data_IF_673888831067
#
_entry.id   IF_673888831067
#
_cell.length_a   1.000
_cell.length_b   1.000
_cell.length_c   1.000
_cell.angle_alpha   90.00
_cell.angle_beta   90.00
_cell.angle_gamma   90.00
#
_symmetry.space_group_name_H-M   'P 1'
#
loop_
_entity.id
_entity.type
_entity.pdbx_description
1 polymer ?
#
# COMPACT_ATOMS: atom_id res chain seq x y z
N UNK A 1 -15.55 59.15 -17.75
CA UNK A 1 -14.74 59.10 -19.60
C UNK A 1 -15.01 57.55 -19.82
N UNK A 2 -16.07 58.05 -20.77
CA UNK A 2 -16.77 56.28 -22.03
C UNK A 2 -15.84 56.58 -22.63
N UNK A 3 -15.01 55.58 -23.15
CA UNK A 3 -14.04 55.55 -24.00
C UNK A 3 -15.39 54.93 -25.50
N UNK A 4 -14.97 55.89 -26.58
CA UNK A 4 -16.39 55.32 -27.54
C UNK A 4 -15.80 53.93 -28.19
N UNK A 5 -16.64 52.94 -28.43
CA UNK A 5 -16.28 51.62 -28.87
C UNK A 5 -15.26 51.60 -30.04
N UNK A 6 -15.54 52.79 -31.13
CA UNK A 6 -14.95 52.64 -32.59
C UNK A 6 -13.52 53.05 -32.08
N UNK A 7 -13.12 53.87 -31.22
CA UNK A 7 -11.59 53.95 -30.74
C UNK A 7 -11.17 52.51 -30.09
N UNK A 8 -11.59 51.39 -29.50
CA UNK A 8 -11.14 50.73 -28.91
C UNK A 8 -11.18 49.61 -30.24
N UNK A 9 -12.21 49.63 -31.48
CA UNK A 9 -12.07 48.59 -32.84
C UNK A 9 -10.37 49.26 -33.37
N UNK A 10 -10.30 50.26 -33.62
CA UNK A 10 -9.57 50.93 -34.53
C UNK A 10 -8.16 50.78 -34.05
N UNK A 11 -7.74 50.52 -32.55
CA UNK A 11 -6.34 49.76 -31.97
C UNK A 11 -6.15 48.73 -32.15
N UNK A 12 -7.75 47.81 -32.36
CA UNK A 12 -7.60 46.14 -31.97
C UNK A 12 -7.00 46.07 -33.63
N UNK A 13 -7.40 46.66 -34.40
CA UNK A 13 -6.51 46.94 -36.00
C UNK A 13 -5.27 46.97 -36.46
N UNK A 14 -4.54 47.42 -35.49
CA UNK A 14 -3.15 47.64 -35.09
C UNK A 14 -2.24 46.18 -35.31
N UNK A 15 -1.27 46.08 -36.19
CA UNK A 15 -0.33 44.91 -36.18
C UNK A 15 0.51 43.99 -35.17
N UNK A 16 -0.12 45.09 -34.03
CA UNK A 16 0.19 44.58 -32.68
C UNK A 16 -0.69 44.15 -31.79
N UNK A 17 -1.83 44.68 -32.09
CA UNK A 17 -3.06 44.54 -30.96
C UNK A 17 -3.37 43.20 -31.44
N UNK A 18 -3.49 42.73 -32.15
CA UNK A 18 -4.12 41.71 -32.83
C UNK A 18 -4.05 39.79 -32.31
N UNK A 19 -2.42 39.61 -32.05
CA UNK A 19 -1.68 38.67 -31.19
C UNK A 19 -2.28 38.91 -29.95
N UNK A 20 -1.96 39.81 -29.40
CA UNK A 20 -2.91 39.86 -27.61
C UNK A 20 -4.51 40.15 -27.44
N UNK A 21 -5.16 40.45 -28.50
CA UNK A 21 -6.50 40.17 -28.49
C UNK A 21 -6.88 38.89 -28.40
N UNK A 22 -5.78 37.93 -29.23
CA UNK A 22 -6.10 36.66 -29.46
C UNK A 22 -5.69 35.64 -28.50
N UNK A 23 -4.25 36.42 -27.77
CA UNK A 23 -3.95 35.92 -26.68
C UNK A 23 -4.83 35.75 -25.62
N UNK A 24 -5.58 37.10 -25.01
CA UNK A 24 -6.59 37.41 -24.17
C UNK A 24 -7.74 36.90 -24.86
N UNK A 25 -8.51 36.23 -25.64
CA UNK A 25 -9.70 35.48 -25.89
C UNK A 25 -9.12 34.33 -25.57
N UNK A 26 -7.88 33.56 -25.94
CA UNK A 26 -7.56 31.89 -25.64
C UNK A 26 -7.60 31.72 -24.32
N UNK A 27 -7.67 33.09 -23.54
CA UNK A 27 -7.06 32.77 -22.02
C UNK A 27 -8.38 33.13 -21.59
N UNK A 28 -9.50 34.17 -21.82
CA UNK A 28 -10.69 33.93 -21.40
C UNK A 28 -11.36 32.18 -21.77
N UNK A 29 -11.00 32.08 -22.57
CA UNK A 29 -11.76 30.66 -23.58
C UNK A 29 -11.23 29.83 -22.20
N UNK A 30 -9.40 29.89 -22.02
CA UNK A 30 -9.10 29.03 -21.25
C UNK A 30 -10.08 28.18 -19.77
N UNK A 31 -9.63 30.03 -19.32
CA UNK A 31 -10.77 29.94 -17.89
C UNK A 31 -12.03 29.71 -18.06
N UNK A 32 -12.97 29.72 -19.04
CA UNK A 32 -14.50 29.32 -19.00
C UNK A 32 -14.91 28.26 -19.12
N UNK A 33 -13.60 27.13 -20.06
CA UNK A 33 -13.92 25.87 -20.17
C UNK A 33 -13.77 25.18 -18.76
N UNK A 34 -14.32 24.19 -18.63
CA UNK A 34 -14.78 23.19 -17.65
C UNK A 34 -13.42 22.10 -17.67
N UNK A 35 -12.73 21.73 -16.17
CA UNK A 35 -11.94 21.04 -16.49
C UNK A 35 -12.19 19.53 -17.74
N UNK A 36 -11.24 19.21 -18.18
CA UNK A 36 -11.65 18.27 -19.15
C UNK A 36 -10.80 17.02 -18.50
N UNK A 37 -11.70 16.00 -18.54
CA UNK A 37 -10.78 14.79 -17.96
C UNK A 37 -10.25 14.20 -18.85
N UNK A 38 -8.70 14.35 -18.95
CA UNK A 38 -8.00 13.85 -19.16
C UNK A 38 -7.90 12.09 -18.76
N UNK A 39 -7.61 11.14 -19.69
CA UNK A 39 -7.72 9.46 -19.32
C UNK A 39 -6.32 9.68 -18.75
N UNK A 40 -6.36 9.48 -17.41
CA UNK A 40 -4.96 8.85 -16.18
C UNK A 40 -4.86 7.65 -15.82
N UNK A 41 -3.78 7.24 -15.75
CA UNK A 41 -4.08 5.76 -15.41
C UNK A 41 -4.21 6.16 -13.97
N UNK A 42 -4.89 5.40 -13.26
CA UNK A 42 -5.15 5.24 -11.32
C UNK A 42 -5.25 3.59 -11.50
N UNK A 43 -4.73 3.68 -10.07
CA UNK A 43 -4.11 2.10 -9.66
C UNK A 43 -5.01 2.02 -8.65
N UNK A 44 -5.61 0.64 -8.67
CA UNK A 44 -6.54 0.37 -7.43
C UNK A 44 -6.03 -0.82 -6.40
N UNK A 45 -5.16 -0.33 -5.49
CA UNK A 45 -4.47 -1.92 -4.75
C UNK A 45 -5.04 -1.36 -3.30
N UNK A 46 -4.69 -3.05 -2.92
CA UNK A 46 -5.17 -3.45 -1.01
C UNK A 46 -3.52 -3.72 -1.06
N UNK A 47 -2.96 -3.00 0.14
CA UNK A 47 -1.56 -2.93 0.30
C UNK A 47 -1.51 -3.85 1.55
N UNK A 48 -1.34 -4.90 1.18
CA UNK A 48 -1.35 -5.80 3.35
C UNK A 48 0.21 -5.58 3.55
N UNK A 49 0.44 -5.57 5.07
CA UNK A 49 1.65 -5.61 5.17
C UNK A 49 1.35 -6.51 6.62
N UNK A 50 3.36 -7.47 6.29
CA UNK A 50 3.11 -8.19 7.40
C UNK A 50 3.62 -7.45 8.49
N UNK A 51 3.28 -7.97 9.74
CA UNK A 51 2.95 -7.29 11.32
C UNK A 51 3.61 -7.98 11.77
N UNK A 52 4.07 -9.74 11.25
CA UNK A 52 4.71 -10.63 12.31
C UNK A 52 5.87 -9.84 13.27
N UNK A 53 6.69 -10.80 13.91
CA UNK A 53 7.48 -10.28 14.52
C UNK A 53 8.91 -10.04 13.70
N UNK A 54 8.92 -10.98 12.81
CA UNK A 54 10.39 -10.92 11.83
C UNK A 54 10.08 -9.53 11.32
N UNK A 55 9.32 -8.18 10.71
CA UNK A 55 9.25 -6.90 10.28
C UNK A 55 9.63 -6.21 11.44
N UNK A 56 10.18 -6.62 12.75
CA UNK A 56 10.66 -5.78 13.33
C UNK A 56 11.87 -5.80 13.29
N UNK A 57 12.28 -6.54 12.79
CA UNK A 57 14.05 -6.79 12.61
C UNK A 57 14.44 -5.40 11.95
N UNK A 58 15.92 -4.86 12.82
CA UNK A 58 16.32 -3.44 11.93
C UNK A 58 17.69 -3.36 11.75
N UNK A 59 17.45 -3.76 10.25
CA UNK A 59 18.55 -4.05 9.62
C UNK A 59 18.37 -3.11 8.44
N UNK A 60 17.66 -2.25 8.35
CA UNK A 60 17.24 -0.84 7.19
C UNK A 60 17.32 0.53 8.25
N UNK A 61 18.26 1.52 7.03
CA UNK A 61 18.21 2.56 8.20
C UNK A 61 17.79 3.76 7.18
N UNK A 62 17.14 4.82 8.05
CA UNK A 62 16.78 6.31 7.85
C UNK A 62 17.09 7.08 8.41
N UNK A 63 17.65 8.34 7.46
CA UNK A 63 18.13 9.41 7.64
C UNK A 63 19.88 8.69 8.79
N UNK A 64 20.25 7.59 8.56
CA UNK A 64 21.53 7.04 9.59
C UNK A 64 21.12 6.58 10.91
N UNK A 65 20.00 6.57 10.78
CA UNK A 65 18.98 5.68 12.15
C UNK A 65 18.68 4.34 11.68
N UNK A 66 19.03 2.86 12.76
CA UNK A 66 18.70 1.82 12.48
C UNK A 66 17.35 1.80 12.61
N UNK A 67 16.40 1.26 11.65
CA UNK A 67 14.51 1.21 11.74
C UNK A 67 14.66 0.08 11.10
N UNK A 68 13.06 -0.51 11.74
CA UNK A 68 12.41 -2.11 11.47
C UNK A 68 12.04 -2.30 10.07
N UNK A 69 11.99 -3.36 9.15
CA UNK A 69 11.53 -3.49 8.39
C UNK A 69 9.91 -3.16 7.88
N UNK A 70 9.48 -3.05 9.18
CA UNK A 70 7.78 -2.69 9.16
C UNK A 70 7.98 -1.04 8.74
N UNK A 71 8.57 -0.49 9.82
CA UNK A 71 8.86 1.36 9.66
C UNK A 71 9.70 1.82 8.32
N UNK A 72 10.44 0.92 7.98
CA UNK A 72 10.95 1.13 6.23
C UNK A 72 10.08 0.74 5.60
N UNK A 73 9.04 -0.09 5.11
CA UNK A 73 8.01 -0.16 4.66
C UNK A 73 7.04 0.73 4.12
N UNK A 74 6.55 0.98 5.87
CA UNK A 74 5.34 2.28 5.94
C UNK A 74 6.20 3.90 5.42
N UNK A 75 7.65 3.85 5.85
CA UNK A 75 7.79 5.21 4.81
C UNK A 75 7.88 4.97 3.69
N UNK A 76 8.28 4.08 3.14
CA UNK A 76 8.75 3.75 1.03
C UNK A 76 6.54 4.05 1.11
N UNK A 77 6.08 3.55 1.78
CA UNK A 77 4.48 3.37 1.27
C UNK A 77 3.99 4.89 1.00
N UNK A 78 4.38 6.05 2.09
CA UNK A 78 4.09 6.65 2.15
C UNK A 78 4.80 7.82 1.43
N UNK A 79 5.47 7.62 0.85
CA UNK A 79 6.47 8.19 0.05
C UNK A 79 5.76 7.72 -1.55
N UNK A 80 5.39 6.89 -1.72
CA UNK A 80 4.64 6.03 -2.95
C UNK A 80 3.56 6.61 -3.02
N UNK A 81 2.70 7.17 -1.51
CA UNK A 81 1.13 7.63 -1.74
C UNK A 81 1.34 9.20 -2.67
N UNK A 82 2.15 9.84 -2.30
CA UNK A 82 2.64 11.42 -2.99
C UNK A 82 2.55 11.18 -4.42
N UNK A 83 2.80 10.29 -5.22
CA UNK A 83 3.53 10.21 -6.63
C UNK A 83 1.88 9.16 -7.22
N UNK A 84 1.16 8.80 -6.40
CA UNK A 84 -0.07 8.45 -7.21
C UNK A 84 -0.96 9.43 -7.83
N UNK A 85 -1.48 9.18 -9.00
CA UNK A 85 -2.21 10.58 -9.44
C UNK A 85 -3.45 10.11 -8.92
N UNK A 86 -4.47 11.61 -9.16
CA UNK A 86 -5.82 11.58 -8.54
C UNK A 86 -6.50 10.93 -9.15
N UNK A 87 -7.64 9.68 -8.41
CA UNK A 87 -8.83 8.97 -8.96
C UNK A 87 -7.95 7.55 -8.89
N UNK A 88 -6.95 7.57 -8.07
CA UNK A 88 -6.02 5.71 -7.47
C UNK A 88 -7.17 5.72 -6.35
N UNK A 89 -7.23 4.65 -5.91
CA UNK A 89 -7.69 3.71 -4.80
C UNK A 89 -7.07 3.27 -4.01
N UNK A 90 -6.33 3.31 -2.72
CA UNK A 90 -5.94 2.52 -1.69
C UNK A 90 -6.19 2.56 -0.68
N UNK A 91 -6.43 0.60 -0.41
CA UNK A 91 -6.82 0.17 0.97
C UNK A 91 -5.75 -0.06 1.82
N UNK A 92 -5.66 -0.64 2.83
CA UNK A 92 -4.80 -0.53 3.64
C UNK A 92 -5.25 -2.35 4.83
N UNK A 93 -4.26 -3.04 4.38
CA UNK A 93 -4.50 -4.69 5.17
C UNK A 93 -3.14 -4.99 6.30
N UNK A 94 -3.55 -5.70 7.09
CA UNK A 94 -2.06 -6.36 8.11
C UNK A 94 -2.65 -7.78 7.79
N UNK A 95 -1.46 -8.36 8.21
CA UNK A 95 -1.30 -10.29 7.79
C UNK A 95 -0.42 -10.25 9.08
N UNK A 96 -1.34 -11.41 9.52
CA UNK A 96 -0.50 -11.93 10.68
C UNK A 96 -0.68 -13.53 10.94
N UNK A 97 -0.39 -14.03 11.20
CA UNK A 97 -0.49 -15.72 11.66
C UNK A 97 -1.00 -16.38 9.91
N UNK A 98 -2.53 -16.77 9.40
CA UNK A 98 -2.49 -16.90 8.46
C UNK A 98 -3.63 -15.98 7.58
N UNK A 99 -4.14 -14.64 7.96
CA UNK A 99 -5.23 -13.79 7.70
C UNK A 99 -4.73 -12.58 7.44
N UNK A 100 -5.45 -11.92 6.46
CA UNK A 100 -5.45 -10.69 6.45
C UNK A 100 -6.42 -10.18 7.63
N UNK A 101 -6.42 -9.07 8.00
CA UNK A 101 -7.54 -7.73 8.43
C UNK A 101 -7.23 -6.52 7.53
N UNK A 102 -8.63 -6.28 6.61
CA UNK A 102 -8.69 -5.25 6.34
C UNK A 102 -9.15 -3.94 7.42
N UNK A 103 -7.90 -2.91 7.67
CA UNK A 103 -7.77 -1.84 8.32
C UNK A 103 -9.22 -0.57 7.95
N UNK A 104 -8.67 -0.44 6.40
CA UNK A 104 -8.88 0.53 5.34
C UNK A 104 -9.47 0.21 3.82
N UNK A 105 -10.95 -0.50 3.45
CA UNK A 105 -11.37 -0.12 2.16
C UNK A 105 -10.52 0.46 1.23
N UNK A 106 -10.06 0.46 -0.68
CA UNK A 106 -9.65 1.13 -1.10
C UNK A 106 -10.60 2.61 -1.20
N UNK A 107 -9.48 3.97 -0.78
CA UNK A 107 -10.52 4.88 -0.79
C UNK A 107 -9.63 5.66 -1.35
N UNK A 108 -10.47 6.63 -2.52
CA UNK A 108 -9.52 7.77 -3.62
C UNK A 108 -8.53 8.49 -2.56
N UNK A 109 -7.33 8.24 -3.27
CA UNK A 109 -6.21 8.98 -2.75
C UNK A 109 -5.70 10.87 -2.38
N UNK A 110 -6.49 11.51 -3.09
CA UNK A 110 -6.49 13.11 -3.40
C UNK A 110 -7.32 12.89 -2.19
N UNK A 111 -8.45 12.82 -2.32
CA UNK A 111 -9.64 13.12 -1.22
C UNK A 111 -9.62 12.57 -0.11
N UNK A 112 -8.55 11.56 0.18
CA UNK A 112 -9.01 10.96 1.67
C UNK A 112 -6.94 11.01 2.37
N UNK A 113 -6.48 11.81 1.66
CA UNK A 113 -4.76 11.63 1.96
C UNK A 113 -3.94 11.13 3.24
N UNK A 114 -4.83 12.33 3.95
CA UNK A 114 -4.07 12.54 5.70
C UNK A 114 -4.58 11.21 5.97
N UNK A 115 -5.95 10.92 5.85
CA UNK A 115 -6.55 9.16 6.48
C UNK A 115 -5.20 7.91 6.23
N UNK A 116 -5.05 7.80 5.10
CA UNK A 116 -4.57 7.54 4.37
C UNK A 116 -2.99 6.80 5.05
N UNK A 117 -2.38 8.15 4.98
CA UNK A 117 -1.12 8.69 5.92
C UNK A 117 -1.27 8.18 7.27
N UNK A 118 -2.41 8.35 8.01
CA UNK A 118 -2.66 8.32 9.43
C UNK A 118 -2.96 6.82 9.62
N UNK A 119 -4.10 6.30 8.72
CA UNK A 119 -3.84 4.83 8.83
C UNK A 119 -2.76 3.73 9.12
N UNK A 120 -1.67 4.26 8.09
CA UNK A 120 -0.61 3.45 7.62
C UNK A 120 0.47 3.95 8.76
N UNK A 121 0.33 5.28 9.25
CA UNK A 121 1.45 5.27 10.26
C UNK A 121 1.29 4.63 11.60
N UNK A 122 -0.16 4.11 12.49
CA UNK A 122 -0.63 3.34 13.06
C UNK A 122 -0.64 2.17 13.11
N UNK A 123 -0.34 2.05 11.74
CA UNK A 123 -0.29 0.13 11.78
C UNK A 123 1.19 -0.35 12.53
N UNK A 124 1.31 -0.91 13.34
CA UNK A 124 2.27 -1.55 14.52
C UNK A 124 2.57 -3.02 14.50
N UNK A 125 3.22 -3.46 14.74
CA UNK A 125 3.68 -5.38 15.10
C UNK A 125 2.84 -5.53 16.36
N UNK A 126 2.53 -4.44 17.62
CA UNK A 126 1.88 -4.69 18.26
C UNK A 126 0.49 -4.92 17.99
N UNK A 127 -0.17 -4.95 16.48
CA UNK A 127 -1.69 -5.33 16.09
C UNK A 127 -1.43 -6.85 16.18
N UNK A 128 -0.46 -7.83 16.12
CA UNK A 128 0.02 -8.86 15.61
C UNK A 128 -1.35 -9.70 16.77
N UNK A 129 -1.76 -10.68 16.39
CA UNK A 129 -2.87 -11.69 17.17
C UNK A 129 -2.23 -12.66 17.66
N UNK A 130 -1.18 -13.37 17.22
CA UNK A 130 -0.50 -14.36 17.02
C UNK A 130 1.16 -14.80 16.55
N UNK A 131 1.46 -15.37 17.18
CA UNK A 131 3.38 -15.40 16.88
C UNK A 131 3.46 -16.16 15.71
N UNK A 132 2.76 -17.13 15.19
CA UNK A 132 2.59 -17.89 13.88
C UNK A 132 3.21 -16.67 12.59
N UNK A 133 3.19 -17.30 11.19
CA UNK A 133 3.90 -16.32 10.33
C UNK A 133 3.82 -17.56 8.66
N UNK A 134 2.32 -17.30 8.57
CA UNK A 134 1.98 -18.80 7.69
C UNK A 134 2.34 -17.81 6.11
N UNK A 135 2.90 -17.44 5.64
CA UNK A 135 3.27 -16.28 4.45
C UNK A 135 2.43 -17.10 3.35
N UNK A 136 2.40 -18.19 2.85
CA UNK A 136 1.34 -18.87 2.06
C UNK A 136 -0.10 -18.79 2.03
N UNK A 137 -0.23 -19.27 3.16
CA UNK A 137 -1.53 -19.06 3.52
C UNK A 137 -2.05 -17.55 3.64
N UNK A 138 -1.70 -16.17 4.83
CA UNK A 138 -2.02 -15.28 4.19
C UNK A 138 -2.19 -14.76 2.71
N UNK A 139 -1.26 -14.92 2.24
CA UNK A 139 -1.50 -14.93 0.41
C UNK A 139 -2.89 -15.36 0.04
N UNK A 140 -3.02 -16.75 0.00
CA UNK A 140 -4.18 -17.25 -0.34
C UNK A 140 -5.59 -16.54 0.65
N UNK A 141 -4.91 -16.24 2.05
CA UNK A 141 -6.55 -15.92 2.30
C UNK A 141 -6.81 -14.40 1.82
N UNK A 142 -5.48 -13.59 1.56
CA UNK A 142 -5.50 -12.34 0.88
C UNK A 142 -6.63 -11.90 -0.19
N UNK A 143 -5.99 -12.99 -1.27
CA UNK A 143 -5.94 -12.99 -2.50
C UNK A 143 -7.87 -13.16 -2.39
N UNK A 144 -8.24 -14.80 -1.71
CA UNK A 144 -9.90 -14.75 -1.43
C UNK A 144 -10.81 -13.64 -1.07
N UNK A 145 -9.89 -12.72 0.01
CA UNK A 145 -10.76 -11.98 0.48
C UNK A 145 -11.48 -10.78 -0.59
N UNK A 146 -10.04 -10.29 -1.39
CA UNK A 146 -10.13 -9.60 -2.33
C UNK A 146 -10.91 -9.28 -3.35
N UNK A 147 -11.18 -10.60 -4.11
CA UNK A 147 -11.80 -11.23 -4.84
C UNK A 147 -13.81 -10.88 -4.72
N UNK A 148 -13.61 -11.21 -2.73
CA UNK A 148 -15.20 -11.43 -2.78
C UNK A 148 -15.75 -9.39 -2.43
N UNK A 149 -14.84 -8.53 -2.97
CA UNK A 149 -15.09 -7.54 -3.18
C UNK A 149 -15.60 -6.70 -4.18
N UNK A 150 -16.88 -5.85 -4.76
CA UNK A 150 -17.44 -5.80 -5.56
C UNK A 150 -16.91 -5.15 -6.45
N UNK A 151 -15.37 -4.12 -6.12
CA UNK A 151 -14.58 -4.19 -7.24
C UNK A 151 -13.27 -4.56 -6.61
N UNK A 152 -12.68 -5.87 -7.44
CA UNK A 152 -11.48 -6.59 -6.87
C UNK A 152 -10.23 -5.67 -6.83
N UNK A 153 -9.96 -5.04 -5.89
CA UNK A 153 -8.15 -4.31 -6.30
C UNK A 153 -7.63 -5.44 -6.59
N UNK A 154 -6.00 -4.66 -6.76
CA UNK A 154 -5.15 -5.79 -6.98
C UNK A 154 -4.42 -5.87 -5.71
N UNK A 155 -3.65 -6.71 -5.29
CA UNK A 155 -2.95 -7.04 -4.28
C UNK A 155 -1.40 -6.80 -4.31
N UNK A 156 -0.96 -6.01 -3.18
CA UNK A 156 0.18 -5.34 -2.70
C UNK A 156 0.46 -6.13 -1.16
N UNK A 157 1.49 -7.36 -1.52
CA UNK A 157 1.53 -7.91 -0.42
C UNK A 157 3.01 -7.39 0.35
N UNK A 158 3.46 -7.66 1.15
CA UNK A 158 4.69 -6.52 1.61
C UNK A 158 5.03 -7.86 2.79
N UNK A 159 6.19 -8.46 2.91
CA UNK A 159 6.58 -9.38 3.53
C UNK A 159 7.92 -9.18 3.56
N UNK A 160 8.55 -10.07 4.97
CA UNK A 160 10.54 -10.55 4.60
C UNK A 160 10.36 -11.67 3.97
N UNK A 161 9.05 -12.48 4.05
CA UNK A 161 8.71 -13.80 3.49
C UNK A 161 9.14 -15.00 4.70
N UNK A 162 9.23 -14.61 6.12
CA UNK A 162 9.59 -15.73 7.38
C UNK A 162 8.63 -16.72 7.28
N UNK A 163 8.36 -17.93 7.15
CA UNK A 163 7.47 -18.76 6.98
C UNK A 163 7.76 -19.30 8.75
N UNK A 164 6.99 -19.04 9.41
CA UNK A 164 6.71 -20.03 10.94
C UNK A 164 5.45 -20.08 11.00
N UNK A 165 4.95 -21.84 11.52
CA UNK A 165 6.10 -23.01 11.19
C UNK A 165 6.40 -23.01 9.86
N UNK A 166 7.74 -23.64 9.57
CA UNK A 166 7.80 -23.94 8.22
C UNK A 166 7.26 -24.76 7.44
N UNK A 167 7.06 -24.49 5.96
CA UNK A 167 6.19 -25.28 5.44
C UNK A 167 6.56 -26.49 4.99
N UNK A 168 5.58 -27.30 5.22
CA UNK A 168 5.92 -28.92 4.94
C UNK A 168 5.23 -28.70 3.72
N UNK A 169 6.74 -29.32 3.15
CA UNK A 169 6.67 -30.22 1.66
C UNK A 169 5.62 -31.09 1.14
N UNK A 170 5.14 -31.55 1.94
CA UNK A 170 4.02 -33.12 1.85
C UNK A 170 2.69 -32.31 2.26
N UNK A 171 2.60 -30.91 2.60
CA UNK A 171 1.07 -30.53 2.83
C UNK A 171 1.36 -29.08 2.23
N UNK A 172 1.78 -28.64 1.26
CA UNK A 172 1.98 -27.30 0.89
C UNK A 172 -0.13 -26.49 0.82
N UNK A 173 0.02 -25.62 1.04
CA UNK A 173 -1.31 -25.35 0.85
C UNK A 173 -1.64 -25.07 -0.59
N UNK A 174 -2.82 -25.38 -0.64
CA UNK A 174 -3.54 -25.31 -2.49
C UNK A 174 -4.17 -23.78 -2.41
N UNK A 175 -4.17 -23.18 -3.53
CA UNK A 175 -4.73 -22.09 -3.83
C UNK A 175 -6.22 -22.81 -4.55
N UNK A 176 -7.63 -22.66 -3.96
CA UNK A 176 -9.10 -22.71 -4.79
C UNK A 176 -9.46 -22.13 -4.74
N UNK A 177 -9.07 -21.38 -6.34
CA UNK A 177 -9.40 -20.25 -7.38
C UNK A 177 -9.41 -20.20 -8.63
N UNK A 178 -9.60 -18.81 -9.36
CA UNK A 178 -9.16 -19.09 -10.43
C UNK A 178 -7.92 -17.94 -10.70
N UNK A 179 -7.23 -18.59 -11.50
CA UNK A 179 -5.93 -17.62 -12.18
C UNK A 179 -6.15 -16.35 -12.52
N UNK A 180 -5.71 -15.08 -12.07
CA UNK A 180 -5.68 -13.77 -12.99
C UNK A 180 -7.04 -12.89 -11.87
N UNK A 181 -7.93 -13.65 -11.78
CA UNK A 181 -9.06 -12.52 -11.44
C UNK A 181 -8.59 -11.78 -10.05
N UNK A 182 -7.46 -11.76 -9.33
CA UNK A 182 -6.98 -10.73 -8.72
C UNK A 182 -5.27 -10.84 -9.38
N UNK A 183 -4.73 -9.20 -9.59
CA UNK A 183 -3.85 -9.22 -9.88
C UNK A 183 -2.88 -9.20 -9.06
N UNK A 184 -1.19 -9.25 -8.35
CA UNK A 184 -0.67 -8.77 -7.07
C UNK A 184 0.80 -8.72 -7.45
N UNK A 185 1.26 -7.83 -6.57
CA UNK A 185 3.21 -7.84 -6.19
C UNK A 185 3.32 -8.36 -4.73
N UNK A 186 4.29 -9.42 -4.93
CA UNK A 186 4.59 -9.80 -3.52
C UNK A 186 5.84 -8.56 -3.43
N UNK A 187 6.62 -7.85 -2.35
CA UNK A 187 6.97 -6.73 -2.22
C UNK A 187 8.04 -7.75 -0.88
N UNK A 188 8.93 -7.78 -1.44
CA UNK A 188 9.76 -8.92 -0.24
C UNK A 188 10.62 -7.50 0.82
N UNK A 189 11.04 -7.77 1.74
CA UNK A 189 11.45 -6.62 2.59
C UNK A 189 12.82 -7.55 3.44
N UNK A 190 13.84 -7.47 3.68
CA UNK A 190 15.08 -7.33 4.11
C UNK A 190 16.31 -7.60 3.25
N UNK A 191 17.32 -7.55 4.13
CA UNK A 191 18.88 -7.79 3.40
C UNK A 191 19.43 -8.97 3.03
N UNK A 192 20.37 -9.31 2.15
CA UNK A 192 21.03 -10.76 2.12
C UNK A 192 22.17 -11.01 3.36
N UNK A 193 21.39 -10.40 4.30
CA UNK A 193 22.75 -10.43 5.62
C UNK A 193 21.30 -11.10 6.48
N UNK A 194 21.56 -12.53 7.25
CA UNK A 194 20.93 -12.68 8.41
C UNK A 194 20.81 -11.69 9.51
N UNK A 195 19.84 -11.31 10.05
CA UNK A 195 19.23 -11.07 10.84
C UNK A 195 18.79 -11.43 12.30
N UNK A 196 19.21 -10.98 13.46
CA UNK A 196 18.63 -11.46 14.45
C UNK A 196 17.06 -11.16 14.90
N UNK A 197 15.78 -12.20 14.80
CA UNK A 197 14.55 -11.49 14.96
C UNK A 197 14.58 -10.93 16.60
N UNK A 198 13.97 -9.64 16.98
CA UNK A 198 13.62 -9.29 17.82
C UNK A 198 13.13 -9.97 18.83
N UNK A 199 12.94 -10.42 20.07
CA UNK A 199 11.63 -11.20 20.94
C UNK A 199 11.07 -9.80 21.80
N UNK A 200 10.26 -9.60 21.29
CA UNK A 200 9.21 -8.32 22.47
C UNK A 200 7.75 -9.29 22.98
N UNK A 201 7.82 -8.76 24.18
CA UNK A 201 6.46 -8.56 24.82
C UNK A 201 5.32 -8.46 24.64
N UNK A 202 4.34 -7.98 25.32
CA UNK A 202 2.91 -7.52 24.54
C UNK A 202 2.71 -6.50 25.02
N UNK A 203 3.94 -5.72 25.82
CA UNK A 203 3.59 -3.65 25.93
C UNK A 203 4.82 -3.45 24.33
N UNK A 204 5.67 -4.55 23.88
CA UNK A 204 6.44 -4.29 22.95
C UNK A 204 8.00 -4.19 23.49
N UNK A 205 7.96 -4.07 24.37
CA UNK A 205 9.51 -4.14 25.20
C UNK A 205 10.70 -5.31 24.87
N UNK A 206 11.90 -5.14 24.91
CA UNK A 206 12.68 -6.29 23.85
C UNK A 206 13.36 -7.52 25.20
N UNK A 207 13.11 -8.24 25.01
CA UNK A 207 13.14 -10.08 25.75
C UNK A 207 14.28 -10.38 25.10
N UNK A 208 14.94 -9.68 24.33
CA UNK A 208 16.31 -10.26 23.50
C UNK A 208 16.00 -10.82 21.88
N UNK A 209 16.47 -12.10 21.79
CA UNK A 209 15.84 -12.25 20.14
C UNK A 209 15.75 -13.54 20.01
N UNK A 210 14.56 -14.04 19.37
CA UNK A 210 14.64 -15.65 18.85
C UNK A 210 15.61 -16.84 18.65
N UNK A 211 15.09 -17.68 19.24
CA UNK A 211 16.75 -18.86 19.14
C UNK A 211 15.64 -19.38 18.05
N UNK A 212 16.33 -20.45 17.22
CA UNK A 212 15.59 -22.05 16.23
C UNK A 212 14.71 -22.59 17.19
N UNK A 213 15.27 -23.28 18.06
CA UNK A 213 14.37 -24.06 18.88
C UNK A 213 12.83 -23.27 20.01
N UNK A 214 13.13 -22.18 19.98
CA UNK A 214 12.15 -21.47 20.22
C UNK A 214 11.08 -21.03 19.23
N UNK A 215 11.37 -21.11 17.85
CA UNK A 215 10.35 -20.35 16.93
C UNK A 215 9.43 -21.61 16.74
N UNK A 216 8.42 -21.41 16.42
CA UNK A 216 7.61 -22.85 16.02
C UNK A 216 7.62 -23.34 14.91
N UNK A 217 7.93 -24.56 15.26
CA UNK A 217 8.64 -25.41 14.00
C UNK A 217 7.42 -26.72 13.91
N UNK A 218 6.24 -26.59 14.52
CA UNK A 218 4.56 -26.99 14.04
C UNK A 218 3.30 -26.78 13.97
N UNK A 219 2.48 -26.50 12.88
CA UNK A 219 0.81 -26.13 13.66
C UNK A 219 0.36 -27.05 14.15
N UNK A 220 0.28 -26.88 15.17
CA UNK A 220 -0.25 -28.29 16.23
C UNK A 220 -1.53 -27.98 16.40
N UNK A 221 -2.37 -26.73 15.67
CA UNK A 221 -3.74 -26.32 15.55
C UNK A 221 -4.10 -27.02 14.07
N UNK A 222 -3.59 -27.13 13.67
CA UNK A 222 -3.34 -27.71 12.20
C UNK A 222 -3.43 -29.50 11.96
N UNK A 223 -3.09 -30.10 13.26
CA UNK A 223 -2.91 -31.67 13.06
C UNK A 223 -4.12 -32.44 13.28
N UNK A 224 -5.52 -31.47 13.25
CA UNK A 224 -6.63 -32.16 13.55
C UNK A 224 -7.52 -31.91 12.72
N UNK A 225 -7.44 -30.76 11.42
CA UNK A 225 -7.99 -30.86 10.37
C UNK A 225 -7.65 -31.47 8.89
N UNK A 226 -7.88 -32.82 9.54
CA UNK A 226 -7.69 -33.37 7.93
C UNK A 226 -9.11 -33.71 7.67
N UNK A 227 -9.46 -33.34 6.56
CA UNK A 227 -10.13 -32.90 5.71
C UNK A 227 -11.90 -32.69 5.96
N UNK A 228 -12.51 -31.39 5.20
CA UNK A 228 -13.80 -31.03 4.55
C UNK A 228 -13.20 -30.23 4.03
#
# INVERSE_FOLDING_TARGET
MMFSPAVLLARARSAHALPLSLAALLFAVAVALPPLPLPGRSYHHMVVLDITQSMNTRDYELDGKPVSRLDYAKHSLGQSLRTLPCGSRIGWGVFSEYRLLALMTPVEVCGNYHELLATLANIDGQMSWAGASEVSKGLFSSIRALREMEQPPSLVFVTDGHEAPPLNPKMRPSFDGEPGLVKGLIVGTGGATLSPIPKLDLDGRPLGYWKADEVVQSNTASRGRSGS
#
